data_IF_887849290294
#
_entry.id   IF_887849290294
#
_cell.length_a   1.000
_cell.length_b   1.000
_cell.length_c   1.000
_cell.angle_alpha   90.00
_cell.angle_beta   90.00
_cell.angle_gamma   90.00
#
_symmetry.space_group_name_H-M   'P 1'
#
loop_
_entity.id
_entity.type
_entity.pdbx_description
1 polymer ?
#
# COMPACT_ATOMS: atom_id res chain seq x y z
N UNK A 1 -40.49 19.49 -2.78
CA UNK A 1 -39.78 19.11 -1.23
C UNK A 1 -39.23 18.24 -0.88
N UNK A 2 -37.73 18.28 -1.50
CA UNK A 2 -37.00 16.93 -1.34
C UNK A 2 -36.56 16.46 0.44
N UNK A 3 -37.10 15.26 0.54
CA UNK A 3 -36.68 14.80 2.61
C UNK A 3 -35.61 14.48 1.81
N UNK A 4 -34.95 15.33 2.93
CA UNK A 4 -33.67 14.98 3.71
C UNK A 4 -33.40 13.54 4.76
N UNK A 5 -33.95 12.66 3.96
CA UNK A 5 -33.38 11.68 5.67
C UNK A 5 -32.25 11.79 5.76
N UNK A 6 -31.26 12.10 6.96
CA UNK A 6 -30.43 12.01 7.80
C UNK A 6 -30.76 11.15 8.34
N UNK A 7 -29.82 9.84 7.50
CA UNK A 7 -29.50 8.45 8.27
C UNK A 7 -28.99 8.68 9.59
N UNK A 8 -29.37 8.66 10.24
CA UNK A 8 -28.40 8.83 11.94
C UNK A 8 -27.58 7.63 11.72
N UNK A 9 -26.89 8.33 12.12
CA UNK A 9 -25.03 7.51 11.87
C UNK A 9 -25.45 6.82 13.69
N UNK A 10 -25.39 5.56 13.62
CA UNK A 10 -25.91 5.23 15.22
C UNK A 10 -24.13 4.52 15.42
N UNK A 11 -23.33 4.53 16.55
CA UNK A 11 -22.63 4.30 17.33
C UNK A 11 -22.10 2.63 16.99
N UNK A 12 -23.08 1.74 17.02
CA UNK A 12 -22.73 0.31 16.79
C UNK A 12 -22.33 0.26 15.73
N UNK A 13 -22.84 0.87 14.37
CA UNK A 13 -22.05 1.31 12.93
C UNK A 13 -20.72 2.10 13.28
N UNK A 14 -19.91 2.56 14.04
CA UNK A 14 -18.95 3.26 14.31
C UNK A 14 -17.68 1.72 14.26
N UNK A 15 -18.10 1.30 15.20
CA UNK A 15 -17.31 0.34 16.06
C UNK A 15 -16.82 -0.86 14.58
N UNK A 16 -18.01 -1.31 14.17
CA UNK A 16 -18.02 -2.06 12.85
C UNK A 16 -16.99 -1.90 11.54
N UNK A 17 -17.04 -0.37 11.54
CA UNK A 17 -16.24 0.35 10.58
C UNK A 17 -14.86 0.25 10.91
N UNK A 18 -14.86 0.88 12.26
CA UNK A 18 -13.07 0.57 12.39
C UNK A 18 -12.58 -0.55 11.95
N UNK A 19 -13.56 -1.84 12.87
CA UNK A 19 -12.85 -2.84 12.88
C UNK A 19 -12.11 -3.08 11.20
N UNK A 20 -13.53 -3.49 10.07
CA UNK A 20 -13.28 -3.48 9.04
C UNK A 20 -12.02 -2.69 8.48
N UNK A 21 -12.02 -1.08 8.53
CA UNK A 21 -10.92 -0.34 8.14
C UNK A 21 -9.86 -0.87 8.77
N UNK A 22 -9.32 -1.51 10.19
CA UNK A 22 -7.90 -1.47 10.31
C UNK A 22 -7.99 -2.69 9.62
N UNK A 23 -9.47 -3.90 9.71
CA UNK A 23 -8.64 -5.10 8.59
C UNK A 23 -8.22 -5.03 7.35
N UNK A 24 -8.58 -3.88 6.35
CA UNK A 24 -8.47 -3.36 5.28
C UNK A 24 -7.04 -2.97 5.24
N UNK A 25 -6.26 -2.41 6.28
CA UNK A 25 -5.05 -1.55 6.26
C UNK A 25 -3.87 -2.68 6.74
N UNK A 26 -4.29 -3.58 7.77
CA UNK A 26 -3.78 -4.64 7.85
C UNK A 26 -3.79 -5.54 6.47
N UNK A 27 -4.55 -5.95 5.49
CA UNK A 27 -4.08 -6.54 4.51
C UNK A 27 -3.44 -5.70 3.34
N UNK A 28 -3.70 -4.11 3.24
CA UNK A 28 -2.69 -3.56 2.86
C UNK A 28 -1.50 -3.23 3.10
N UNK A 29 -1.29 -3.37 4.51
CA UNK A 29 0.13 -3.22 4.87
C UNK A 29 1.15 -4.23 4.32
N UNK A 30 0.73 -5.69 4.88
CA UNK A 30 1.55 -7.14 3.93
C UNK A 30 1.57 -6.41 2.56
N UNK A 31 0.21 -5.88 1.75
CA UNK A 31 0.78 -5.37 0.39
C UNK A 31 1.44 -4.36 0.43
N UNK A 32 2.22 -3.81 1.18
CA UNK A 32 3.17 -2.51 1.10
C UNK A 32 2.66 -1.32 0.69
N UNK A 33 1.16 -1.03 0.39
CA UNK A 33 0.66 0.40 0.66
C UNK A 33 0.66 1.18 1.44
N UNK A 34 0.94 1.10 2.75
CA UNK A 34 1.03 1.49 3.57
C UNK A 34 2.48 1.99 3.80
N UNK A 35 3.26 1.23 3.29
CA UNK A 35 4.52 1.89 2.85
C UNK A 35 5.03 3.00 1.78
N UNK A 36 4.23 3.50 1.05
CA UNK A 36 4.05 4.09 -0.35
C UNK A 36 3.84 5.30 0.16
N UNK A 37 2.86 6.02 1.57
CA UNK A 37 3.23 7.20 1.71
C UNK A 37 2.89 8.69 0.96
N UNK A 38 1.95 8.48 -0.04
CA UNK A 38 1.54 8.59 -1.33
C UNK A 38 0.66 9.85 -0.39
N UNK A 39 0.75 11.33 -0.16
CA UNK A 39 -0.12 12.51 0.48
C UNK A 39 -1.61 12.29 -0.37
N UNK A 40 -1.97 12.03 -1.27
CA UNK A 40 -2.92 11.73 -2.23
C UNK A 40 -2.97 10.50 -3.18
N UNK A 41 -4.01 10.05 -3.15
CA UNK A 41 -4.18 8.59 -4.22
C UNK A 41 -4.11 9.44 -5.86
N UNK A 42 -5.01 10.64 -5.61
CA UNK A 42 -5.15 11.18 -7.08
C UNK A 42 -3.60 12.18 -7.14
N UNK A 43 -2.38 12.04 -6.49
CA UNK A 43 -1.39 12.59 -6.98
C UNK A 43 -1.02 11.37 -7.83
N UNK A 44 0.40 11.91 -9.14
CA UNK A 44 0.26 10.81 -10.28
C UNK A 44 1.59 9.94 -10.32
N UNK A 45 2.29 9.62 -9.25
CA UNK A 45 3.30 9.12 -8.78
C UNK A 45 3.13 7.56 -7.72
N UNK A 46 3.33 6.67 -7.61
CA UNK A 46 3.39 5.78 -6.93
C UNK A 46 4.45 4.97 -7.20
N UNK A 47 5.17 4.31 -6.37
CA UNK A 47 6.49 3.82 -6.02
C UNK A 47 5.80 2.43 -6.00
N UNK A 48 5.96 1.57 -7.05
CA UNK A 48 5.67 0.35 -7.74
C UNK A 48 6.36 -0.52 -6.72
N UNK A 49 8.01 -0.65 -5.93
CA UNK A 49 8.68 -1.71 -5.31
C UNK A 49 8.41 -1.63 -3.82
N UNK A 50 7.83 -0.41 -3.66
CA UNK A 50 6.93 -0.17 -1.84
C UNK A 50 5.65 -1.38 -1.70
N UNK A 51 4.93 -1.03 -3.07
CA UNK A 51 3.95 -2.24 -3.33
C UNK A 51 4.49 -3.31 -3.54
N UNK A 52 4.90 -3.89 -4.42
CA UNK A 52 5.75 -5.10 -4.76
C UNK A 52 6.50 -5.57 -3.23
N UNK A 53 6.92 -5.04 -2.41
CA UNK A 53 7.82 -5.34 -1.29
C UNK A 53 6.74 -6.63 -0.35
N UNK A 54 7.08 -7.64 -0.23
CA UNK A 54 6.29 -8.67 0.17
C UNK A 54 5.33 -9.61 -0.54
N UNK A 55 5.32 -9.42 -1.81
CA UNK A 55 4.60 -10.13 -2.54
C UNK A 55 5.05 -11.71 -2.90
N UNK A 56 4.15 -12.29 -2.71
CA UNK A 56 4.60 -13.86 -2.89
C UNK A 56 3.05 -14.67 -3.83
N UNK A 57 3.51 -13.78 -5.24
CA UNK A 57 2.26 -14.16 -6.16
C UNK A 57 2.29 -16.01 -6.45
N UNK A 58 1.69 -17.10 -6.30
CA UNK A 58 1.11 -17.91 -6.25
C UNK A 58 0.24 -18.64 -7.54
N UNK A 59 0.26 -17.31 -8.35
CA UNK A 59 0.23 -17.77 -10.26
C UNK A 59 0.87 -17.67 -10.85
N UNK A 60 2.34 -17.52 -10.19
CA UNK A 60 3.87 -17.39 -10.75
C UNK A 60 4.78 -18.45 -9.92
N UNK A 61 5.49 -19.41 -10.70
CA UNK A 61 6.50 -20.50 -9.73
C UNK A 61 7.66 -19.41 -9.47
N UNK A 62 7.85 -19.71 -7.98
CA UNK A 62 9.58 -19.46 -7.93
C UNK A 62 10.97 -19.68 -8.95
N UNK A 63 10.42 -21.05 -9.09
CA UNK A 63 11.70 -21.43 -10.18
C UNK A 63 11.65 -21.11 -10.82
N UNK A 64 10.68 -20.29 -11.91
CA UNK A 64 10.59 -19.72 -13.02
C UNK A 64 11.05 -18.20 -12.89
N UNK A 65 10.61 -17.60 -11.56
CA UNK A 65 11.15 -16.21 -11.30
C UNK A 65 12.95 -16.41 -11.27
N UNK A 66 13.34 -17.26 -10.73
CA UNK A 66 14.75 -17.54 -10.29
C UNK A 66 15.27 -18.08 -11.67
N UNK A 67 14.81 -18.91 -12.73
CA UNK A 67 15.67 -19.08 -13.82
C UNK A 67 15.84 -18.11 -14.57
N UNK A 68 14.69 -17.29 -14.97
CA UNK A 68 14.69 -15.49 -15.35
C UNK A 68 15.94 -14.61 -14.78
N UNK A 69 15.72 -14.71 -13.82
CA UNK A 69 16.94 -14.17 -13.24
C UNK A 69 18.14 -14.67 -13.34
N UNK A 70 18.56 -16.07 -13.26
CA UNK A 70 19.68 -16.51 -13.45
C UNK A 70 20.11 -16.23 -14.76
N UNK A 71 19.76 -16.40 -15.68
CA UNK A 71 19.95 -16.13 -17.40
C UNK A 71 20.38 -14.67 -17.45
N UNK A 72 19.95 -13.51 -16.68
CA UNK A 72 20.09 -12.29 -16.66
C UNK A 72 21.50 -11.83 -15.53
N UNK A 73 21.63 -12.90 -15.24
CA UNK A 73 23.21 -13.12 -14.10
C UNK A 73 22.86 -12.13 -12.88
N UNK A 74 21.60 -12.45 -12.72
CA UNK A 74 20.98 -11.52 -11.02
C UNK A 74 21.18 -12.73 -9.85
N UNK A 75 22.34 -12.51 -8.70
CA UNK A 75 22.25 -13.23 -7.63
C UNK A 75 20.79 -12.98 -6.82
N UNK A 76 20.40 -14.27 -6.74
CA UNK A 76 19.07 -13.80 -5.48
C UNK A 76 19.59 -14.50 -4.36
N UNK A 77 20.66 -13.47 -2.93
CA UNK A 77 21.26 -13.82 -1.98
C UNK A 77 20.37 -13.84 -0.96
N UNK A 78 19.41 -13.06 -1.03
CA UNK A 78 18.14 -12.81 -0.06
C UNK A 78 16.76 -13.60 -0.41
N UNK A 79 16.01 -12.60 0.26
CA UNK A 79 14.47 -12.61 -0.10
C UNK A 79 14.26 -12.18 -1.35
N UNK A 80 13.06 -12.10 -2.28
CA UNK A 80 12.39 -11.88 -2.84
C UNK A 80 10.92 -12.09 -2.97
N UNK A 81 10.60 -10.65 -3.02
CA UNK A 81 9.45 -10.89 -3.77
C UNK A 81 8.83 -10.37 -5.06
N UNK A 82 7.35 -11.15 -5.20
CA UNK A 82 7.58 -11.28 -7.19
C UNK A 82 5.66 -10.71 -6.96
N UNK A 83 5.15 -10.26 -8.22
CA UNK A 83 3.77 -10.30 -8.62
C UNK A 83 3.88 -10.15 -9.93
N UNK A 84 2.92 -10.92 -10.81
CA UNK A 84 2.24 -10.73 -11.86
C UNK A 84 1.88 -9.08 -12.24
N UNK A 85 2.09 -8.81 -13.37
CA UNK A 85 1.72 -7.18 -13.82
C UNK A 85 0.27 -7.01 -13.55
N UNK A 86 -0.78 -8.76 -14.30
CA UNK A 86 -2.42 -8.71 -13.97
C UNK A 86 -2.59 -8.59 -12.58
N UNK A 87 -2.01 -9.47 -11.54
CA UNK A 87 -2.55 -9.32 -10.33
C UNK A 87 -2.15 -8.05 -9.44
N UNK A 88 -1.16 -7.20 -9.98
CA UNK A 88 -0.86 -5.85 -9.19
C UNK A 88 -1.98 -5.42 -9.82
N UNK A 89 -1.70 -4.92 -11.04
CA UNK A 89 -3.20 -4.09 -11.46
C UNK A 89 -4.06 -3.95 -10.56
N UNK A 90 -5.16 -5.54 -11.13
CA UNK A 90 -6.04 -5.67 -9.89
C UNK A 90 -6.41 -4.86 -8.21
N UNK A 91 -4.56 -5.24 -7.77
CA UNK A 91 -4.79 -5.19 -6.03
C UNK A 91 -4.50 -3.54 -6.40
N UNK A 92 -3.82 -2.68 -6.94
CA UNK A 92 -4.01 -1.37 -7.17
C UNK A 92 -5.00 -0.54 -7.45
N UNK A 93 -6.22 -1.42 -7.99
CA UNK A 93 -7.42 -0.92 -8.43
C UNK A 93 -8.15 -1.01 -7.46
N UNK A 94 -8.76 -2.09 -7.13
CA UNK A 94 -8.81 -2.12 -5.47
C UNK A 94 -8.58 -1.58 -4.19
N UNK A 95 -7.12 -1.14 -4.35
CA UNK A 95 -7.27 -0.01 -3.01
C UNK A 95 -7.20 1.04 -3.47
N UNK A 96 -6.53 1.37 -4.58
CA UNK A 96 -6.59 2.82 -4.96
C UNK A 96 -8.14 3.45 -5.96
N UNK A 97 -8.42 2.27 -6.83
CA UNK A 97 -9.28 2.98 -7.89
C UNK A 97 -8.56 2.90 -9.17
N UNK A 98 -7.35 3.00 -9.10
CA UNK A 98 -5.86 3.37 -10.30
C UNK A 98 -5.42 2.06 -10.63
N UNK A 99 -5.26 1.57 -11.62
CA UNK A 99 -4.47 0.90 -11.97
C UNK A 99 -3.12 0.95 -13.08
N UNK A 100 -2.88 0.06 -12.74
CA UNK A 100 -1.35 0.30 -13.52
C UNK A 100 -1.22 1.43 -14.57
N UNK A 101 -1.80 1.38 -15.54
CA UNK A 101 -2.30 2.19 -16.77
C UNK A 101 -3.05 3.61 -16.74
N UNK A 102 -3.20 3.66 -15.53
CA UNK A 102 -4.37 5.04 -14.86
C UNK A 102 -3.12 5.96 -14.30
N UNK A 103 -2.05 5.40 -14.36
CA UNK A 103 -0.84 6.08 -12.80
C UNK A 103 0.43 5.94 -13.59
N UNK A 104 1.64 6.83 -12.99
CA UNK A 104 2.40 6.84 -13.30
C UNK A 104 2.98 6.02 -12.31
N UNK A 105 3.60 5.00 -12.43
CA UNK A 105 3.87 3.76 -11.33
C UNK A 105 5.80 4.02 -11.33
N UNK A 106 6.07 4.79 -10.79
CA UNK A 106 7.50 4.86 -10.99
C UNK A 106 8.40 3.87 -10.01
N UNK A 107 9.27 3.08 -10.87
CA UNK A 107 10.28 2.14 -10.06
C UNK A 107 10.86 3.14 -9.94
N UNK A 108 11.62 3.59 -8.39
CA UNK A 108 13.23 4.20 -8.24
C UNK A 108 13.81 3.59 -8.77
N UNK A 109 14.40 4.15 -9.92
CA UNK A 109 15.77 3.59 -10.56
C UNK A 109 17.29 3.33 -10.37
N UNK A 110 17.47 4.15 -8.55
CA UNK A 110 18.43 3.15 -7.82
C UNK A 110 18.20 2.14 -7.22
N UNK A 111 17.18 1.76 -7.13
CA UNK A 111 17.00 0.42 -6.42
C UNK A 111 16.32 -0.81 -7.39
N UNK A 112 15.94 -0.22 -8.63
CA UNK A 112 15.28 -1.37 -9.49
C UNK A 112 15.31 -0.95 -11.22
N UNK A 113 16.72 -1.01 -11.18
CA UNK A 113 17.03 -1.42 -12.62
C UNK A 113 16.70 -2.63 -12.73
N UNK A 114 15.54 -3.04 -13.68
CA UNK A 114 15.58 -4.51 -13.43
C UNK A 114 14.39 -5.09 -13.16
N UNK A 115 13.56 -4.64 -12.04
CA UNK A 115 12.35 -5.33 -11.34
C UNK A 115 11.15 -5.60 -11.98
N UNK A 116 11.58 -5.62 -13.46
CA UNK A 116 10.81 -6.33 -14.02
C UNK A 116 10.99 -7.90 -15.12
N UNK A 117 10.52 -8.79 -15.20
CA UNK A 117 10.97 -9.64 -16.17
C UNK A 117 9.49 -9.78 -17.44
N UNK A 118 10.10 -9.28 -18.70
CA UNK A 118 9.43 -9.70 -19.30
C UNK A 118 8.62 -10.85 -20.02
N UNK A 119 9.18 -12.01 -20.00
CA UNK A 119 8.77 -13.49 -20.04
C UNK A 119 7.72 -13.84 -19.24
N UNK A 120 7.64 -13.64 -18.04
CA UNK A 120 6.66 -13.94 -17.21
C UNK A 120 5.79 -12.71 -16.83
N UNK A 121 5.55 -11.38 -17.68
CA UNK A 121 4.77 -10.35 -17.45
C UNK A 121 4.69 -9.88 -15.69
N UNK A 122 6.08 -9.80 -15.16
CA UNK A 122 6.08 -9.76 -13.41
C UNK A 122 7.13 -8.94 -13.25
N UNK A 123 6.83 -8.26 -11.70
CA UNK A 123 7.87 -7.50 -10.99
C UNK A 123 7.94 -8.13 -9.84
N UNK A 124 9.55 -7.96 -9.43
CA UNK A 124 10.09 -8.76 -8.96
C UNK A 124 11.11 -7.46 -7.80
N UNK A 125 11.32 -7.51 -6.68
CA UNK A 125 11.88 -6.72 -5.68
C UNK A 125 12.59 -8.34 -5.02
N UNK A 126 14.13 -7.85 -5.00
CA UNK A 126 15.12 -8.49 -4.08
C UNK A 126 15.48 -7.64 -2.75
N UNK A 127 15.21 -8.03 -1.96
CA UNK A 127 15.00 -7.56 -0.46
C UNK A 127 15.79 -7.99 0.63
N UNK A 128 16.23 -7.60 1.73
CA UNK A 128 16.63 -8.12 3.00
C UNK A 128 15.55 -8.79 3.94
N UNK A 129 15.67 -8.87 5.14
CA UNK A 129 14.75 -8.93 6.39
C UNK A 129 13.28 -8.55 5.87
N UNK A 130 12.22 -8.98 6.07
CA UNK A 130 11.26 -8.47 6.10
C UNK A 130 10.67 -7.99 7.26
N UNK A 131 10.85 -6.80 7.61
CA UNK A 131 10.37 -6.11 8.84
C UNK A 131 8.75 -6.06 8.25
N UNK A 132 7.65 -7.13 9.27
CA UNK A 132 6.06 -6.64 9.00
C UNK A 132 5.65 -5.37 9.22
N UNK A 133 5.09 -4.64 8.60
CA UNK A 133 4.73 -3.09 8.95
C UNK A 133 3.35 -3.66 10.13
N UNK A 134 3.92 -3.47 11.31
CA UNK A 134 2.50 -3.56 12.60
C UNK A 134 2.63 -2.39 12.90
N UNK A 135 1.39 -2.27 12.62
CA UNK A 135 0.97 -0.46 13.43
C UNK A 135 -0.20 -0.60 14.11
N UNK A 136 -0.47 0.24 15.25
CA UNK A 136 -1.60 0.26 15.36
C UNK A 136 -2.81 1.29 15.04
N UNK A 137 -3.64 1.32 15.33
CA UNK A 137 -4.54 2.19 14.01
C UNK A 137 -5.70 2.22 15.60
N UNK A 138 -5.97 3.79 15.35
CA UNK A 138 -7.78 4.47 16.01
C UNK A 138 -8.20 4.85 14.51
N UNK A 139 -9.53 4.69 15.27
CA UNK A 139 -10.43 5.81 14.56
C UNK A 139 -10.34 6.89 14.97
N UNK A 140 -10.05 8.25 14.08
CA UNK A 140 -9.89 9.57 14.75
C UNK A 140 -11.50 10.58 13.90
N UNK A 141 -12.11 9.79 13.04
CA UNK A 141 -13.01 10.60 12.37
C UNK A 141 -13.88 9.32 11.41
N UNK A 142 -14.96 9.91 11.56
CA UNK A 142 -16.05 8.78 9.98
C UNK A 142 -16.95 9.46 10.19
N UNK A 143 -17.46 9.81 8.68
CA UNK A 143 -18.45 10.26 8.17
C UNK A 143 -19.55 9.38 6.73
N UNK A 144 -20.07 9.72 6.04
CA UNK A 144 -21.25 8.81 5.32
C UNK A 144 -20.25 8.05 4.54
N UNK A 145 -19.05 9.23 3.72
CA UNK A 145 -18.43 8.61 2.72
C UNK A 145 -16.58 8.26 2.82
N UNK A 146 -16.49 8.44 4.33
CA UNK A 146 -14.83 8.09 4.74
C UNK A 146 -14.38 8.08 6.13
N UNK A 147 -13.52 7.15 6.41
CA UNK A 147 -12.71 7.48 7.64
C UNK A 147 -11.72 7.74 7.72
N UNK A 148 -10.89 8.34 9.02
CA UNK A 148 -9.67 8.53 8.95
C UNK A 148 -8.95 8.08 9.91
N UNK A 149 -7.99 6.97 9.62
CA UNK A 149 -7.34 6.38 10.68
C UNK A 149 -6.27 6.67 11.42
N UNK A 150 -5.87 7.26 12.61
CA UNK A 150 -4.12 7.19 13.06
C UNK A 150 -3.84 6.15 12.94
N UNK A 151 -2.67 5.90 12.67
CA UNK A 151 -1.87 4.76 12.98
C UNK A 151 -0.04 5.15 13.07
N UNK A 152 0.21 4.23 14.05
CA UNK A 152 1.24 4.23 14.46
C UNK A 152 2.27 2.88 14.47
N UNK A 153 3.49 3.08 13.88
CA UNK A 153 4.20 2.13 13.11
C UNK A 153 5.08 1.34 14.20
N UNK A 154 5.44 0.30 14.48
CA UNK A 154 6.04 -0.41 16.41
C UNK A 154 7.40 -0.14 15.66
N UNK A 155 7.85 -0.92 14.59
CA UNK A 155 9.40 -0.97 14.23
C UNK A 155 9.72 -0.06 13.29
N UNK A 156 9.37 1.08 13.47
CA UNK A 156 10.34 2.44 12.89
C UNK A 156 11.27 2.32 13.98
N UNK A 157 12.66 2.90 14.15
CA UNK A 157 13.33 3.73 14.89
C UNK A 157 12.92 5.14 15.31
N UNK A 158 12.16 5.30 14.07
CA UNK A 158 11.52 6.69 14.51
C UNK A 158 10.09 7.04 14.23
N UNK A 159 8.84 6.08 14.93
CA UNK A 159 8.06 6.03 14.71
C UNK A 159 7.09 7.07 14.17
N UNK A 160 7.08 7.70 13.32
CA UNK A 160 5.99 8.72 13.04
C UNK A 160 4.80 8.39 12.56
N UNK A 161 4.06 9.28 13.57
CA UNK A 161 2.44 9.12 13.49
C UNK A 161 1.72 8.79 12.09
N UNK A 162 0.74 8.43 11.65
CA UNK A 162 0.48 8.76 10.40
C UNK A 162 -0.94 9.22 10.26
N UNK A 163 -1.74 9.47 9.29
CA UNK A 163 -3.36 9.44 9.50
C UNK A 163 -3.35 8.90 7.59
N UNK A 164 -4.27 7.78 7.99
CA UNK A 164 -5.08 7.36 6.59
C UNK A 164 -6.47 7.68 6.64
N UNK A 165 -6.69 8.31 5.25
CA UNK A 165 -8.01 8.35 4.89
C UNK A 165 -8.64 7.75 3.88
N UNK A 166 -9.55 6.42 4.26
CA UNK A 166 -10.42 5.92 3.32
C UNK A 166 -11.35 6.63 2.93
N UNK A 167 -11.80 6.18 1.60
CA UNK A 167 -12.98 6.13 1.26
C UNK A 167 -13.86 4.81 1.21
N UNK A 168 -14.91 4.83 2.04
CA UNK A 168 -15.97 3.75 2.27
C UNK A 168 -16.96 3.62 0.68
N UNK A 169 -16.86 2.19 0.50
CA UNK A 169 -17.56 1.58 -0.78
C UNK A 169 -18.51 1.36 -0.39
N UNK A 170 -19.72 1.42 -1.38
CA UNK A 170 -20.85 0.87 -1.06
C UNK A 170 -20.84 -0.58 -0.98
N UNK A 171 -20.46 -1.16 -1.53
CA UNK A 171 -19.32 -3.10 -1.33
C UNK A 171 -19.26 -3.31 -0.45
N UNK A 172 -18.81 -2.43 0.79
CA UNK A 172 -18.36 -2.44 2.26
C UNK A 172 -16.75 -2.36 2.34
N UNK A 173 -16.07 -2.63 0.86
CA UNK A 173 -14.91 -2.43 0.87
C UNK A 173 -14.36 -1.09 1.21
N UNK A 174 -12.99 -0.44 1.08
CA UNK A 174 -12.40 0.44 1.53
C UNK A 174 -11.46 0.83 0.16
N UNK A 175 -11.31 2.10 0.10
CA UNK A 175 -10.21 2.40 -0.69
C UNK A 175 -9.08 4.20 -0.23
N UNK A 176 -8.04 4.17 -0.41
CA UNK A 176 -7.59 4.79 -0.30
C UNK A 176 -7.56 6.04 -0.95
N UNK A 177 -7.66 7.23 0.27
CA UNK A 177 -7.88 8.80 -0.45
C UNK A 177 -6.47 9.09 -0.38
N UNK A 178 -5.72 9.11 0.76
CA UNK A 178 -4.92 9.99 1.20
C UNK A 178 -3.72 8.98 2.30
N UNK A 179 -2.80 8.81 2.46
CA UNK A 179 -1.95 8.49 3.63
C UNK A 179 -0.56 9.85 3.82
N UNK A 180 -1.09 10.14 5.00
CA UNK A 180 -0.31 11.65 5.38
C UNK A 180 0.21 11.51 6.71
N UNK A 181 1.86 11.61 6.71
CA UNK A 181 2.62 11.99 7.75
C UNK A 181 1.85 13.64 8.88
N UNK A 182 1.94 13.04 10.40
CA UNK A 182 1.39 14.21 10.55
C UNK A 182 2.39 14.90 11.34
N UNK A 183 3.63 14.97 11.32
CA UNK A 183 4.58 16.07 11.15
C UNK A 183 4.82 16.10 10.13
N UNK A 184 5.08 17.33 9.32
CA UNK A 184 5.98 17.36 8.17
C UNK A 184 7.84 17.45 8.78
N UNK A 185 8.43 16.77 8.03
CA UNK A 185 9.75 17.08 8.06
C UNK A 185 10.31 18.53 8.38
N UNK A 186 10.30 18.97 9.40
CA UNK A 186 11.26 20.16 9.60
C UNK A 186 12.62 19.71 9.39
N UNK A 187 12.69 19.58 8.18
CA UNK A 187 14.26 19.45 7.43
C UNK A 187 15.05 18.58 8.40
N UNK A 188 15.44 17.49 8.61
CA UNK A 188 16.64 17.03 8.99
C UNK A 188 18.03 17.91 8.36
N UNK A 189 18.17 19.70 9.09
CA UNK A 189 19.80 19.76 7.92
C UNK A 189 20.77 19.46 8.54
N UNK A 190 21.74 18.24 7.66
CA UNK A 190 22.71 18.03 7.55
C UNK A 190 23.89 18.59 8.40
N UNK A 191 23.57 18.45 9.65
CA UNK A 191 24.29 18.73 10.31
C UNK A 191 25.27 17.59 10.91
N UNK A 192 26.75 17.04 10.81
CA UNK A 192 27.86 16.28 11.32
C UNK A 192 27.99 15.27 10.08
#
# INVERSE_FOLDING_TARGET
TTLFRSVKFEWKDAADIEGKAIAFLREAGINGFLWERFGSVDDNRFNINMIVYQMDDKSISYNQIRQELEKRNIEIDTDISYISRTNLDKLARRATGYGLADKVWDADEAYNKGSYIDTLDAYYLIHGDTNYIVFAGEMIDVDRDSVCILCNDFYSYNPKPYVVTLKRMDDGDFRFISIQNLYEDVGDSPGY
#
